data_IF_285532580307
#
_entry.id   IF_285532580307
#
_cell.length_a   1.000
_cell.length_b   1.000
_cell.length_c   1.000
_cell.angle_alpha   90.00
_cell.angle_beta   90.00
_cell.angle_gamma   90.00
#
_symmetry.space_group_name_H-M   'P 1'
#
loop_
_entity.id
_entity.type
_entity.pdbx_description
1 polymer ?
#
# COMPACT_ATOMS: atom_id res chain seq x y z
N UNK A 1 60.82 -4.89 -25.06
CA UNK A 1 60.09 -4.81 -24.38
C UNK A 1 58.33 -3.99 -24.50
N UNK A 2 57.42 -4.48 -24.66
CA UNK A 2 56.14 -3.68 -25.28
C UNK A 2 55.10 -4.12 -23.92
N UNK A 3 54.68 -3.03 -23.13
CA UNK A 3 53.76 -3.13 -22.03
C UNK A 3 52.12 -2.61 -22.80
N UNK A 4 51.50 -3.76 -22.90
CA UNK A 4 50.31 -3.74 -23.32
C UNK A 4 49.52 -3.22 -21.92
N UNK A 5 49.08 -2.04 -21.74
CA UNK A 5 47.67 -1.82 -20.50
C UNK A 5 46.30 -2.04 -21.16
N UNK A 6 45.41 -2.89 -20.71
CA UNK A 6 44.33 -3.55 -20.71
C UNK A 6 43.50 -1.75 -20.20
N UNK A 7 42.57 -1.59 -21.10
CA UNK A 7 41.56 -0.59 -21.01
C UNK A 7 40.75 -0.79 -20.16
N UNK A 8 40.61 -0.74 -18.49
CA UNK A 8 39.40 -0.90 -17.84
C UNK A 8 38.05 -0.12 -18.68
N UNK A 9 37.10 -0.34 -19.16
CA UNK A 9 35.67 -0.09 -19.40
C UNK A 9 35.09 0.35 -18.55
N UNK A 10 35.13 1.42 -17.56
CA UNK A 10 34.11 1.34 -16.36
C UNK A 10 32.53 1.89 -17.18
N UNK A 11 31.76 0.92 -17.66
CA UNK A 11 30.02 0.74 -17.94
C UNK A 11 29.62 1.70 -16.65
N UNK A 12 29.73 2.68 -16.74
CA UNK A 12 28.03 3.53 -16.30
C UNK A 12 26.88 3.12 -16.91
N UNK A 13 26.81 2.59 -15.66
CA UNK A 13 25.20 1.76 -16.02
C UNK A 13 23.87 3.29 -15.26
N UNK A 14 23.64 3.63 -16.29
CA UNK A 14 22.80 4.87 -16.41
C UNK A 14 21.51 4.13 -15.73
N UNK A 15 21.55 4.24 -14.59
CA UNK A 15 19.68 3.86 -13.74
C UNK A 15 19.04 4.86 -14.23
N UNK A 16 17.98 4.64 -15.40
CA UNK A 16 16.94 5.32 -15.88
C UNK A 16 16.32 5.18 -14.77
N UNK A 17 15.92 6.10 -13.74
CA UNK A 17 14.62 6.63 -12.96
C UNK A 17 13.53 6.66 -13.80
N UNK A 18 13.00 6.05 -13.95
CA UNK A 18 11.61 5.78 -14.83
C UNK A 18 10.67 6.41 -13.48
N UNK A 19 10.45 7.49 -13.29
CA UNK A 19 9.43 8.70 -12.64
C UNK A 19 7.96 7.89 -12.57
N UNK A 20 7.83 6.50 -12.11
CA UNK A 20 6.80 6.03 -11.67
C UNK A 20 5.73 6.58 -10.85
N UNK A 21 5.45 7.72 -11.49
CA UNK A 21 3.97 8.08 -11.47
C UNK A 21 3.00 7.21 -10.22
N UNK A 22 2.86 7.47 -8.90
CA UNK A 22 1.74 6.46 -8.38
C UNK A 22 0.07 7.57 -7.98
N UNK A 23 -0.37 6.99 -8.17
CA UNK A 23 -2.07 7.48 -7.84
C UNK A 23 -2.54 6.64 -6.80
N UNK A 24 -3.46 7.80 -6.02
CA UNK A 24 -5.04 6.70 -5.09
C UNK A 24 -5.02 6.02 -5.81
N UNK A 25 -5.39 4.76 -5.18
CA UNK A 25 -6.36 3.77 -5.37
C UNK A 25 -7.98 3.59 -5.21
N UNK A 26 -8.91 3.95 -5.49
CA UNK A 26 -10.17 3.97 -5.67
C UNK A 26 -10.99 2.83 -6.07
N UNK A 27 -12.04 2.89 -5.86
CA UNK A 27 -13.49 1.84 -6.20
C UNK A 27 -13.83 1.92 -7.56
N UNK A 28 -13.63 3.34 -8.12
CA UNK A 28 -13.68 3.77 -9.36
C UNK A 28 -12.40 3.02 -10.67
N UNK A 29 -11.35 3.08 -9.74
CA UNK A 29 -9.95 1.97 -10.40
C UNK A 29 -10.43 0.69 -10.12
N UNK A 30 -10.64 0.37 -8.92
CA UNK A 30 -11.02 -0.90 -8.97
C UNK A 30 -11.89 -2.10 -10.16
N UNK A 31 -12.98 -1.33 -9.89
CA UNK A 31 -14.00 -1.47 -11.48
C UNK A 31 -13.65 -1.81 -12.61
N UNK A 32 -12.57 -0.63 -12.87
CA UNK A 32 -11.95 -0.50 -14.39
C UNK A 32 -11.54 -1.44 -14.25
N UNK A 33 -10.01 -1.74 -13.42
CA UNK A 33 -9.32 -2.98 -13.90
C UNK A 33 -9.46 -4.13 -13.64
N UNK A 34 -10.78 -4.48 -12.54
CA UNK A 34 -11.16 -5.92 -12.74
C UNK A 34 -12.32 -6.04 -14.46
N UNK A 35 -12.93 -5.47 -14.67
CA UNK A 35 -13.37 -5.41 -15.94
C UNK A 35 -12.46 -5.57 -17.31
N UNK A 36 -11.77 -5.08 -17.27
CA UNK A 36 -10.51 -5.40 -18.24
C UNK A 36 -9.97 -6.62 -18.51
N UNK A 37 -10.21 -7.57 -17.76
CA UNK A 37 -10.12 -9.26 -17.87
C UNK A 37 -8.43 -9.08 -17.98
N UNK A 38 -7.38 -8.48 -17.86
CA UNK A 38 -5.94 -8.59 -18.02
C UNK A 38 -5.24 -8.29 -17.24
N UNK A 39 -5.66 -7.77 -15.96
CA UNK A 39 -4.92 -7.36 -14.65
C UNK A 39 -5.49 -8.05 -13.81
N UNK A 40 -5.63 -9.21 -13.36
CA UNK A 40 -6.02 -9.10 -11.76
C UNK A 40 -5.54 -8.12 -10.99
N UNK A 41 -6.31 -7.80 -9.99
CA UNK A 41 -5.62 -6.81 -8.84
C UNK A 41 -4.65 -7.79 -7.78
N UNK A 42 -4.35 -8.90 -7.96
CA UNK A 42 -3.16 -9.51 -7.17
C UNK A 42 -2.05 -9.31 -8.02
N UNK A 43 -1.83 -8.75 -9.07
CA UNK A 43 -0.70 -8.39 -10.19
C UNK A 43 -0.18 -7.32 -10.05
N UNK A 44 -1.15 -6.33 -9.36
CA UNK A 44 -0.61 -5.21 -8.86
C UNK A 44 0.26 -4.59 -7.82
N UNK A 45 1.26 -3.78 -8.10
CA UNK A 45 2.21 -3.22 -6.69
C UNK A 45 1.34 -2.42 -6.28
N UNK A 46 0.93 -2.23 -4.68
CA UNK A 46 0.43 -1.28 -4.15
C UNK A 46 1.80 -0.45 -3.15
N UNK A 47 1.24 0.26 -2.65
CA UNK A 47 1.97 0.91 -1.52
C UNK A 47 1.00 1.74 -0.21
N UNK A 48 1.40 2.11 0.81
CA UNK A 48 0.73 3.05 1.70
C UNK A 48 1.85 4.58 1.12
N UNK A 49 0.46 5.14 1.41
CA UNK A 49 0.91 6.51 1.27
C UNK A 49 1.33 7.30 2.73
N UNK A 50 1.36 6.96 3.95
CA UNK A 50 2.19 7.21 5.05
C UNK A 50 2.20 5.96 6.05
N UNK A 51 3.38 6.57 7.23
CA UNK A 51 3.51 5.21 7.40
C UNK A 51 1.97 4.95 8.46
N UNK A 52 2.70 3.53 8.90
CA UNK A 52 1.56 2.77 9.89
C UNK A 52 2.31 2.10 10.98
N UNK A 53 1.97 2.38 12.03
CA UNK A 53 2.31 1.90 13.44
C UNK A 53 1.23 1.37 14.17
N UNK A 54 1.49 0.33 14.37
CA UNK A 54 0.68 -0.81 15.28
C UNK A 54 1.42 -1.56 16.70
N UNK A 55 0.58 -1.65 17.86
CA UNK A 55 1.17 -1.89 19.24
C UNK A 55 0.25 -2.86 19.64
N UNK A 56 1.30 -3.94 20.27
CA UNK A 56 0.30 -5.35 20.78
C UNK A 56 0.78 -5.02 21.98
N UNK A 57 0.09 -5.31 23.60
CA UNK A 57 0.57 -5.50 24.83
C UNK A 57 0.19 -6.62 24.92
N UNK A 58 1.25 -7.31 25.82
CA UNK A 58 0.96 -8.31 26.61
C UNK A 58 1.35 -8.72 28.16
N UNK A 59 1.28 -9.36 29.35
CA UNK A 59 1.61 -9.82 30.27
C UNK A 59 2.42 -11.00 30.26
N UNK A 60 2.50 -11.36 29.14
CA UNK A 60 3.28 -12.48 28.71
C UNK A 60 4.26 -12.31 27.21
N UNK A 61 5.05 -13.33 27.80
CA UNK A 61 6.13 -13.12 26.41
C UNK A 61 5.49 -14.49 25.26
N UNK A 62 4.58 -13.32 23.70
CA UNK A 62 4.07 -14.40 23.26
C UNK A 62 4.67 -13.99 22.03
N UNK A 63 5.59 -15.35 21.75
CA UNK A 63 6.11 -15.98 20.62
C UNK A 63 5.92 -16.06 18.95
N UNK A 64 4.66 -16.10 18.62
CA UNK A 64 3.68 -15.99 17.79
C UNK A 64 3.70 -14.92 16.91
N UNK A 65 4.32 -13.87 17.60
CA UNK A 65 3.94 -12.31 16.92
C UNK A 65 5.32 -12.13 16.39
N UNK A 66 5.07 -11.56 15.31
CA UNK A 66 6.13 -11.40 14.35
C UNK A 66 6.17 -9.60 14.47
N UNK A 67 6.96 -9.16 15.71
CA UNK A 67 7.08 -7.74 15.46
C UNK A 67 8.81 -7.44 15.30
N UNK A 68 8.53 -6.10 14.40
CA UNK A 68 9.88 -5.84 14.19
C UNK A 68 10.72 -5.01 15.31
N UNK A 69 10.25 -4.64 16.64
CA UNK A 69 10.84 -4.36 18.08
C UNK A 69 10.07 -4.94 18.97
N UNK A 70 9.95 -5.31 20.07
CA UNK A 70 9.71 -5.71 21.01
C UNK A 70 10.62 -5.15 22.51
N UNK A 71 9.34 -4.20 23.61
CA UNK A 71 9.99 -3.26 24.85
C UNK A 71 9.32 -3.91 25.80
N UNK A 72 10.05 -3.93 27.20
CA UNK A 72 9.26 -4.89 28.24
C UNK A 72 9.41 -3.70 29.40
N UNK A 73 8.44 -3.58 29.74
CA UNK A 73 8.18 -1.89 30.51
C UNK A 73 6.97 -2.53 31.75
N UNK A 74 7.23 -1.81 32.87
CA UNK A 74 6.53 -1.89 34.29
C UNK A 74 5.63 -3.57 34.12
N UNK A 75 6.16 -4.60 33.60
CA UNK A 75 5.66 -6.02 33.76
C UNK A 75 5.15 -6.66 32.50
N UNK A 76 5.19 -5.27 31.27
CA UNK A 76 3.98 -5.69 30.24
C UNK A 76 5.01 -5.82 28.86
N UNK A 77 5.07 -6.24 28.18
CA UNK A 77 5.42 -6.43 26.90
C UNK A 77 4.76 -6.19 25.82
N UNK A 78 5.47 -4.83 25.10
CA UNK A 78 4.84 -3.89 24.23
C UNK A 78 5.73 -4.58 22.61
N UNK A 79 4.80 -5.19 21.71
CA UNK A 79 5.19 -5.47 20.30
C UNK A 79 4.56 -4.10 19.63
N UNK A 80 5.60 -3.45 18.54
CA UNK A 80 5.77 -3.03 17.38
C UNK A 80 6.14 -3.14 16.32
N UNK A 81 5.24 -2.91 15.35
CA UNK A 81 5.00 -3.21 13.87
C UNK A 81 4.96 -1.70 13.27
N UNK A 82 5.82 -1.44 12.70
CA UNK A 82 6.42 0.43 11.82
C UNK A 82 6.36 -0.69 10.02
N UNK A 83 5.29 0.22 9.60
CA UNK A 83 5.46 -0.20 8.03
C UNK A 83 5.30 1.12 7.36
N UNK A 84 6.98 1.68 7.07
CA UNK A 84 7.20 3.19 6.22
C UNK A 84 6.25 3.58 5.70
N UNK A 85 6.15 4.84 4.83
CA UNK A 85 5.57 5.41 3.82
C UNK A 85 6.03 4.72 2.48
N UNK A 86 5.59 4.66 1.74
CA UNK A 86 5.99 3.90 0.67
C UNK A 86 6.07 2.64 0.19
N UNK A 87 5.87 1.88 1.69
CA UNK A 87 6.52 0.29 1.55
C UNK A 87 5.42 -0.54 0.10
N UNK A 88 6.17 -1.37 -0.54
CA UNK A 88 5.56 -2.33 -1.71
C UNK A 88 4.81 -3.18 -0.73
N UNK A 89 3.71 -3.34 -1.42
CA UNK A 89 2.25 -4.27 -0.39
C UNK A 89 1.70 -5.25 -2.17
N UNK A 90 1.19 -5.97 -1.51
CA UNK A 90 0.26 -7.17 -2.35
C UNK A 90 -1.01 -7.21 -1.68
N UNK A 91 -2.15 -6.79 -2.78
CA UNK A 91 -3.36 -6.87 -2.29
C UNK A 91 -4.19 -8.26 -2.62
N UNK A 92 -4.97 -8.99 -1.94
CA UNK A 92 -5.88 -9.84 -2.56
C UNK A 92 -7.23 -9.27 -1.64
N UNK A 93 -7.86 -10.24 -2.89
CA UNK A 93 -9.53 -10.03 -2.78
C UNK A 93 -9.83 -10.41 -1.44
N UNK A 94 -10.66 -9.87 0.15
CA UNK A 94 -11.85 -10.23 1.09
C UNK A 94 -12.68 -10.48 0.60
N UNK A 95 -13.54 -9.23 -0.17
CA UNK A 95 -14.80 -9.22 -0.64
C UNK A 95 -14.94 -8.10 -1.50
N UNK A 96 -15.99 -7.59 -1.96
CA UNK A 96 -15.98 -6.65 -3.25
C UNK A 96 -15.53 -5.21 -2.79
N UNK A 97 -15.83 -4.96 -1.12
CA UNK A 97 -15.16 -3.86 -0.71
C UNK A 97 -14.33 -3.28 0.02
N UNK A 98 -13.20 -4.77 0.38
CA UNK A 98 -12.07 -4.23 1.20
C UNK A 98 -11.80 -5.55 0.28
N UNK A 99 -10.12 -5.22 0.76
CA UNK A 99 -8.72 -6.09 0.53
C UNK A 99 -7.72 -6.36 1.48
N UNK A 100 -7.61 -7.23 1.50
CA UNK A 100 -6.03 -7.80 2.71
C UNK A 100 -5.09 -7.63 1.47
N UNK A 101 -4.22 -6.53 2.44
CA UNK A 101 -2.89 -6.07 2.11
C UNK A 101 -1.96 -6.83 2.81
N UNK A 102 -1.12 -7.26 2.52
CA UNK A 102 -0.09 -7.83 2.77
C UNK A 102 1.50 -6.68 2.84
N UNK A 103 2.17 -6.69 3.89
CA UNK A 103 3.09 -5.91 3.87
C UNK A 103 4.57 -6.83 3.56
N UNK A 104 4.49 -8.21 4.19
CA UNK A 104 5.38 -9.21 4.82
C UNK A 104 4.55 -10.56 4.37
N UNK A 105 5.38 -12.00 3.89
CA UNK A 105 5.42 -13.16 3.75
C UNK A 105 4.57 -13.69 5.21
N UNK A 106 3.05 -14.26 4.76
CA UNK A 106 2.59 -15.18 6.11
C UNK A 106 1.38 -14.81 5.81
N UNK A 107 0.44 -15.97 6.41
CA UNK A 107 -0.79 -16.20 6.08
C UNK A 107 -1.85 -15.11 6.98
N UNK A 108 -1.63 -14.79 7.47
CA UNK A 108 -2.00 -13.53 8.80
C UNK A 108 -1.40 -12.35 8.67
N UNK A 109 -0.50 -11.63 8.06
CA UNK A 109 0.19 -10.96 8.34
C UNK A 109 -0.37 -9.54 7.32
N UNK A 110 -1.51 -9.68 7.36
CA UNK A 110 -2.20 -8.80 6.50
C UNK A 110 -3.00 -7.53 7.25
N UNK A 111 -3.43 -6.34 6.75
CA UNK A 111 -4.27 -5.44 7.07
C UNK A 111 -5.09 -5.12 6.09
N UNK A 112 -6.17 -5.11 6.59
CA UNK A 112 -7.62 -5.06 5.61
C UNK A 112 -7.23 -3.15 5.20
N UNK A 113 -7.74 -3.08 4.13
CA UNK A 113 -8.12 -1.96 3.16
C UNK A 113 -9.57 -1.86 2.85
N UNK A 114 -10.50 -0.51 3.43
CA UNK A 114 -11.95 -0.96 2.85
C UNK A 114 -12.11 0.38 2.15
N UNK A 115 -13.17 0.43 1.27
CA UNK A 115 -13.32 1.83 0.43
C UNK A 115 -14.21 2.68 1.58
N UNK A 116 -13.19 3.57 1.83
CA UNK A 116 -14.01 5.30 2.90
C UNK A 116 -15.18 5.55 2.29
N UNK A 117 -16.52 5.12 2.51
CA UNK A 117 -17.89 5.97 2.29
C UNK A 117 -18.21 6.71 3.45
N UNK A 118 -17.09 6.70 4.36
CA UNK A 118 -17.42 7.40 5.97
C UNK A 118 -17.77 9.35 5.16
N UNK A 119 -18.85 10.16 5.89
CA UNK A 119 -18.86 11.13 5.19
C UNK A 119 -18.71 11.71 6.82
N UNK A 120 -18.00 12.74 7.36
CA UNK A 120 -18.05 13.65 8.51
C UNK A 120 -16.64 14.44 9.10
N UNK A 121 -16.99 15.18 10.31
CA UNK A 121 -15.79 15.86 10.74
C UNK A 121 -15.08 14.73 11.47
N UNK A 122 -14.83 13.34 11.65
CA UNK A 122 -14.15 12.80 12.09
C UNK A 122 -13.25 12.08 11.28
N UNK A 123 -12.47 12.38 10.71
CA UNK A 123 -11.80 12.17 9.38
C UNK A 123 -10.89 13.39 9.70
N UNK A 124 -9.39 13.17 10.21
CA UNK A 124 -8.30 13.65 9.88
C UNK A 124 -8.10 14.41 8.80
N UNK A 125 -8.02 13.44 7.77
CA UNK A 125 -8.13 13.88 6.11
C UNK A 125 -9.28 13.22 5.66
N UNK A 126 -9.37 13.93 4.41
CA UNK A 126 -11.05 13.66 3.14
C UNK A 126 -9.88 12.62 2.58
N UNK A 127 -10.59 11.49 2.72
CA UNK A 127 -10.10 10.09 2.05
C UNK A 127 -11.34 9.58 1.66
N UNK A 128 -12.15 9.89 1.46
CA UNK A 128 -13.68 9.53 0.98
C UNK A 128 -13.14 9.23 -0.69
N UNK A 129 -13.83 7.87 -0.73
CA UNK A 129 -13.99 7.08 -2.45
C UNK A 129 -12.51 6.48 -2.13
N UNK A 130 -11.55 6.16 -1.43
CA UNK A 130 -10.00 6.03 -0.76
C UNK A 130 -10.14 4.49 -0.75
N UNK A 131 -9.62 3.44 -1.02
CA UNK A 131 -9.01 2.42 -0.54
C UNK A 131 -8.64 2.52 0.69
N UNK A 132 -8.80 2.96 2.48
CA UNK A 132 -8.30 3.60 3.19
C UNK A 132 -7.76 2.05 4.23
N UNK A 133 -7.10 2.31 5.45
CA UNK A 133 -6.94 1.10 6.57
C UNK A 133 -8.25 1.24 7.53
N UNK A 134 -8.84 -0.14 7.30
CA UNK A 134 -9.67 -0.95 8.10
C UNK A 134 -9.58 -0.42 9.30
N UNK A 135 -10.19 0.20 10.36
CA UNK A 135 -10.22 0.41 11.24
C UNK A 135 -10.98 0.42 12.57
N UNK A 136 -11.15 -0.50 13.56
CA UNK A 136 -12.57 -0.11 15.00
C UNK A 136 -11.75 0.84 15.81
N UNK A 137 -12.80 1.58 16.04
CA UNK A 137 -12.96 2.51 17.08
C UNK A 137 -13.73 2.11 18.06
N UNK A 138 -12.88 2.33 19.19
CA UNK A 138 -13.38 1.94 20.64
C UNK A 138 -13.27 2.92 21.74
N UNK A 139 -13.86 2.95 22.83
CA UNK A 139 -13.66 3.70 23.70
C UNK A 139 -11.98 4.17 24.07
N UNK A 140 -10.89 3.14 24.45
CA UNK A 140 -9.60 3.38 24.04
C UNK A 140 -8.58 3.68 23.17
N UNK A 141 -9.39 2.91 22.24
CA UNK A 141 -8.66 3.46 21.24
C UNK A 141 -8.88 3.23 19.57
N UNK A 142 -8.06 3.15 18.65
CA UNK A 142 -8.47 2.85 17.51
C UNK A 142 -7.41 1.56 16.83
N UNK A 143 -8.11 0.34 16.37
CA UNK A 143 -7.49 -0.82 16.10
C UNK A 143 -8.11 -1.55 15.16
N UNK A 144 -6.82 -2.64 14.85
CA UNK A 144 -6.75 -3.08 13.39
C UNK A 144 -6.72 -4.63 13.45
N UNK A 145 -6.80 -5.25 12.58
CA UNK A 145 -6.66 -7.25 13.13
C UNK A 145 -4.98 -7.05 11.92
N UNK A 146 -4.18 -7.74 13.09
CA UNK A 146 -2.68 -8.13 12.36
C UNK A 146 -2.35 -9.48 13.09
N UNK A 147 -2.04 -10.48 12.35
CA UNK A 147 -1.72 -11.74 13.03
C UNK A 147 -2.98 -12.63 13.79
N UNK A 148 -3.84 -12.12 13.42
CA UNK A 148 -4.93 -12.97 13.92
C UNK A 148 -5.66 -12.48 15.36
N UNK A 149 -4.54 -11.38 15.80
CA UNK A 149 -4.67 -10.80 16.68
C UNK A 149 -5.43 -8.98 16.69
N UNK A 150 -5.38 -8.60 18.12
CA UNK A 150 -6.54 -6.96 18.02
C UNK A 150 -4.96 -5.77 18.45
N UNK A 151 -4.66 -5.03 17.48
CA UNK A 151 -3.39 -3.98 17.72
C UNK A 151 -4.24 -3.23 17.42
N UNK A 152 -3.67 -1.98 18.92
CA UNK A 152 -3.77 -0.64 18.51
C UNK A 152 -3.20 -0.08 17.82
N UNK A 153 -3.74 1.02 16.72
CA UNK A 153 -2.92 1.94 15.92
C UNK A 153 -2.64 3.10 16.55
N UNK A 154 -1.26 3.52 16.54
CA UNK A 154 -0.48 4.21 17.16
C UNK A 154 -0.73 5.57 16.03
N UNK A 155 0.23 5.23 14.73
CA UNK A 155 0.14 6.30 13.76
C UNK A 155 -0.40 5.16 12.25
N UNK A 156 -1.12 6.11 11.26
CA UNK A 156 -1.74 6.27 9.85
C UNK A 156 -2.87 5.41 10.00
N UNK A 157 -3.90 5.73 10.71
CA UNK A 157 -5.39 5.65 10.75
C UNK A 157 -6.37 6.10 9.70
N UNK A 158 -5.49 6.92 8.88
CA UNK A 158 -5.91 7.00 7.68
C UNK A 158 -5.21 6.88 6.31
N UNK A 159 -4.28 6.03 6.68
CA UNK A 159 -3.44 5.39 5.62
C UNK A 159 -4.60 5.32 4.45
N UNK A 160 -4.18 5.38 3.44
CA UNK A 160 -4.50 5.03 1.72
C UNK A 160 -3.70 4.31 0.66
N UNK A 161 -4.25 3.41 0.28
CA UNK A 161 -3.28 2.51 -0.95
C UNK A 161 -2.97 3.60 -2.21
N UNK A 162 -1.95 3.37 -2.55
CA UNK A 162 -1.31 4.04 -4.36
C UNK A 162 -1.23 2.40 -4.54
N UNK A 163 -1.66 2.85 -6.18
CA UNK A 163 -0.67 1.68 -7.45
C UNK A 163 0.34 2.44 -8.52
N UNK A 164 1.10 2.11 -9.38
CA UNK A 164 1.80 2.47 -9.95
C UNK A 164 0.77 2.75 -11.35
N UNK A 165 1.21 4.28 -12.06
CA UNK A 165 0.24 4.66 -12.93
C UNK A 165 0.45 4.22 -14.11
N UNK A 166 1.85 3.05 -14.48
CA UNK A 166 2.11 2.91 -15.58
C UNK A 166 1.70 1.66 -16.15
N UNK A 167 0.71 0.85 -14.91
CA UNK A 167 0.04 -0.39 -15.56
C UNK A 167 -1.55 -0.03 -15.64
N UNK A 168 -1.44 1.36 -16.04
CA UNK A 168 -3.22 1.78 -16.66
C UNK A 168 -2.87 1.74 -18.28
N UNK A 169 -1.67 1.78 -18.89
CA UNK A 169 -1.11 2.62 -20.16
C UNK A 169 -1.40 1.52 -21.52
N UNK A 170 -1.06 0.26 -21.29
CA UNK A 170 -0.91 -0.75 -22.45
C UNK A 170 -2.01 -0.46 -23.46
N UNK A 171 -2.68 -0.19 -22.92
CA UNK A 171 -4.35 -0.24 -23.59
C UNK A 171 -5.44 0.60 -23.98
N UNK A 172 -4.94 1.81 -23.76
CA UNK A 172 -6.68 2.41 -23.99
C UNK A 172 -6.11 4.39 -24.56
N UNK A 173 -5.22 4.56 -25.57
CA UNK A 173 -5.67 5.83 -25.98
C UNK A 173 -6.03 5.46 -27.78
N UNK A 174 -6.97 5.40 -28.28
CA UNK A 174 -7.74 5.79 -29.44
C UNK A 174 -7.70 7.10 -29.14
N UNK A 175 -6.32 7.80 -29.56
CA UNK A 175 -6.61 8.89 -30.29
C UNK A 175 -7.27 9.42 -31.78
N UNK A 176 -8.45 9.94 -31.50
CA UNK A 176 -9.02 10.09 -33.11
C UNK A 176 -8.87 11.80 -33.46
N UNK A 177 -7.94 12.08 -34.17
CA UNK A 177 -6.96 12.93 -34.81
C UNK A 177 -8.57 13.74 -35.90
N UNK A 178 -9.01 14.63 -35.14
CA UNK A 178 -9.84 15.77 -36.17
C UNK A 178 -9.29 16.31 -37.38
N UNK A 179 -9.92 16.53 -38.45
CA UNK A 179 -9.44 17.86 -39.62
C UNK A 179 -10.00 18.88 -39.40
N UNK A 180 -10.83 19.02 -38.57
CA UNK A 180 -11.55 20.47 -38.53
C UNK A 180 -12.69 20.80 -39.79
N UNK A 181 -13.29 21.38 -40.02
CA UNK A 181 -14.51 21.94 -41.22
C UNK A 181 -14.15 23.58 -41.63
N UNK A 182 -13.76 23.70 -43.10
CA UNK A 182 -13.62 24.62 -43.50
C UNK A 182 -15.04 24.99 -43.79
N UNK A 183 -15.15 26.66 -43.63
CA UNK A 183 -16.08 27.90 -44.11
C UNK A 183 -15.61 28.29 -45.43
N UNK A 184 -16.56 27.81 -46.31
CA UNK A 184 -16.88 28.40 -47.86
C UNK A 184 -17.38 30.08 -47.71
#
# INVERSE_FOLDING_TARGET
MRTWKPLAILTVTTILSISCSREVFTQSLRTRIEQKQASDLERLQYYNDIPIVITYSSTSKDNSIQAGKVEFVDGIYRYFVEIPKMTPCVARRYNDEVLKVYFEEGENTYLLFEENNRTGESQRRDTKGRYQLAIAREKDGVFVRFEGKKWRVVEGEDAILLIDKSLRFEDDTQRRKLKGVRVE
#
